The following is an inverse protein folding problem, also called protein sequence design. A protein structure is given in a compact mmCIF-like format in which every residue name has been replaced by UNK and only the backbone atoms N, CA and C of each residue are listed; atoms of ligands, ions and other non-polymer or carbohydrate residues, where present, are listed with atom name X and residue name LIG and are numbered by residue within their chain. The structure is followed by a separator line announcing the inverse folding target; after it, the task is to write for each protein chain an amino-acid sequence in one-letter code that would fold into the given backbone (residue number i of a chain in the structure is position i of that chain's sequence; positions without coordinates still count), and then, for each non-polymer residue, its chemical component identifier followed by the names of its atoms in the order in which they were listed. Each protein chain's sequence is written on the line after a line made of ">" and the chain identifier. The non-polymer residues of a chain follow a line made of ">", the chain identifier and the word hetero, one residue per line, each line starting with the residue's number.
data_IF_433688733746
#
_entry.id   IF_433688733746
#
_cell.length_a   1.000
_cell.length_b   1.000
_cell.length_c   1.000
_cell.angle_alpha   90.00
_cell.angle_beta   90.00
_cell.angle_gamma   90.00
#
_symmetry.space_group_name_H-M   'P 1'
#
loop_
_entity.id
_entity.type
_entity.pdbx_description
1 polymer ?
#
# COMPACT_ATOMS: atom_id res chain seq x y z
N UNK A 1 -5.32 -8.63 -10.07
CA UNK A 1 -7.12 -8.63 -10.05
C UNK A 1 -7.01 -7.14 -9.86
N UNK A 2 -7.59 -6.31 -10.63
CA UNK A 2 -7.63 -4.53 -10.47
C UNK A 2 -6.49 -4.13 -11.85
N UNK A 3 -6.83 -3.66 -12.68
CA UNK A 3 -6.10 -3.58 -13.46
C UNK A 3 -5.50 -1.94 -14.02
N UNK A 4 -6.01 -0.88 -13.12
CA UNK A 4 -5.83 -0.18 -13.25
C UNK A 4 -4.76 0.80 -13.38
N UNK A 5 -4.65 1.98 -12.25
CA UNK A 5 -3.03 2.87 -12.13
C UNK A 5 -2.11 2.22 -11.40
N UNK A 6 -2.54 1.33 -10.25
CA UNK A 6 -1.30 0.27 -9.33
C UNK A 6 -1.42 -0.98 -10.27
N UNK A 7 -3.06 -1.75 -9.86
CA UNK A 7 -2.60 -2.99 -10.79
C UNK A 7 -1.56 -3.38 -12.47
N UNK A 8 -1.76 -1.84 -13.23
CA UNK A 8 -0.62 -2.17 -14.31
C UNK A 8 0.91 -1.86 -13.53
N UNK A 9 0.84 -1.02 -12.78
CA UNK A 9 2.26 -0.99 -12.24
C UNK A 9 3.06 -2.54 -11.90
N UNK A 10 1.89 -3.00 -11.15
CA UNK A 10 2.87 -4.76 -11.05
C UNK A 10 3.21 -5.17 -12.38
N UNK A 11 2.05 -4.71 -13.06
CA UNK A 11 2.21 -5.91 -14.57
C UNK A 11 3.48 -5.44 -14.79
N UNK A 12 3.73 -4.13 -15.34
CA UNK A 12 4.97 -3.26 -15.51
C UNK A 12 6.55 -4.38 -14.81
N UNK A 13 6.33 -4.18 -13.16
CA UNK A 13 7.38 -4.84 -12.84
C UNK A 13 7.66 -6.08 -12.97
N UNK A 14 6.49 -7.08 -13.50
CA UNK A 14 6.67 -8.40 -13.65
C UNK A 14 7.37 -8.48 -14.81
N UNK A 15 7.68 -7.68 -15.90
CA UNK A 15 8.48 -7.39 -17.22
C UNK A 15 9.74 -8.27 -16.47
N UNK A 16 10.52 -7.14 -15.76
CA UNK A 16 11.98 -7.81 -15.45
C UNK A 16 12.09 -9.27 -14.39
N UNK A 17 10.84 -9.82 -14.33
CA UNK A 17 11.01 -11.63 -13.27
C UNK A 17 11.51 -12.15 -14.19
N UNK A 18 12.73 -12.73 -13.93
CA UNK A 18 13.95 -13.66 -14.21
C UNK A 18 13.37 -15.14 -14.58
N UNK A 19 12.18 -15.00 -14.26
CA UNK A 19 11.57 -16.86 -14.28
C UNK A 19 10.33 -16.70 -14.86
N UNK A 20 10.10 -17.57 -15.96
CA UNK A 20 9.03 -17.25 -16.79
C UNK A 20 7.28 -17.49 -16.23
N UNK A 21 6.36 -16.16 -16.22
CA UNK A 21 5.56 -16.47 -15.83
C UNK A 21 4.26 -16.72 -16.24
N UNK A 22 3.39 -17.22 -16.18
CA UNK A 22 1.82 -17.36 -16.82
C UNK A 22 0.90 -16.14 -16.14
N UNK A 23 0.66 -14.98 -16.62
CA UNK A 23 0.02 -13.89 -16.16
C UNK A 23 -1.20 -13.80 -16.34
N UNK A 24 -2.06 -13.85 -15.54
CA UNK A 24 -3.86 -13.66 -15.70
C UNK A 24 -4.31 -12.36 -15.28
N UNK A 25 -4.61 -11.31 -16.44
CA UNK A 25 -4.76 -10.06 -15.62
C UNK A 25 -6.42 -9.72 -15.88
N UNK A 26 -6.68 -9.80 -14.68
CA UNK A 26 -8.43 -8.89 -14.57
C UNK A 26 -8.83 -8.06 -14.20
N UNK A 27 -10.01 -7.29 -15.10
CA UNK A 27 -10.14 -5.81 -14.43
C UNK A 27 -11.77 -6.02 -15.65
N UNK A 28 -12.77 -5.84 -15.05
CA UNK A 28 -14.31 -5.46 -15.53
C UNK A 28 -14.01 -4.15 -16.53
N UNK A 29 -13.54 -3.46 -16.53
CA UNK A 29 -13.19 -2.12 -16.94
C UNK A 29 -12.76 -2.24 -18.08
N UNK A 30 -12.85 -2.31 -19.75
CA UNK A 30 -11.95 -2.45 -20.76
C UNK A 30 -10.62 -1.26 -20.47
N UNK A 31 -10.83 -0.20 -20.37
CA UNK A 31 -10.15 0.54 -20.31
C UNK A 31 -8.51 0.35 -19.47
N UNK A 32 -9.18 0.17 -18.44
CA UNK A 32 -7.99 -0.52 -17.59
C UNK A 32 -7.54 -1.54 -17.71
N UNK A 33 -8.15 -2.24 -18.60
CA UNK A 33 -7.09 -3.46 -19.40
C UNK A 33 -6.36 -3.21 -20.62
N UNK A 34 -7.11 -2.07 -21.19
CA UNK A 34 -6.23 -1.53 -22.58
C UNK A 34 -4.83 -1.14 -21.74
N UNK A 35 -5.24 0.32 -20.21
CA UNK A 35 -4.31 0.71 -19.76
C UNK A 35 -2.76 0.04 -19.53
N UNK A 36 -3.82 -1.33 -18.94
CA UNK A 36 -2.56 -2.54 -18.77
C UNK A 36 -1.65 -3.03 -19.85
N UNK A 37 -2.56 -3.51 -20.89
CA UNK A 37 -1.51 -4.05 -22.56
C UNK A 37 -0.81 -2.62 -22.74
N UNK A 38 -0.91 -1.48 -22.73
CA UNK A 38 -0.39 -0.21 -23.17
C UNK A 38 0.67 -0.38 -22.34
N UNK A 39 1.09 -0.58 -20.78
CA UNK A 39 2.13 -0.59 -20.20
C UNK A 39 2.82 -1.40 -20.02
N UNK A 40 2.15 -2.89 -20.47
CA UNK A 40 2.93 -4.12 -20.49
C UNK A 40 3.85 -3.92 -21.94
N UNK A 41 3.27 -3.36 -22.95
CA UNK A 41 4.28 -3.14 -24.21
C UNK A 41 5.00 -2.37 -24.57
N UNK A 42 4.72 -1.68 -23.37
CA UNK A 42 5.73 -0.51 -23.29
C UNK A 42 7.14 -0.99 -22.67
N UNK A 43 6.96 -1.47 -21.98
CA UNK A 43 8.33 -1.96 -21.07
C UNK A 43 9.01 -2.95 -21.91
N UNK A 44 8.36 -3.87 -22.89
CA UNK A 44 8.77 -4.55 -24.15
C UNK A 44 8.15 -6.08 -23.19
N UNK A 45 7.36 -6.22 -22.68
CA UNK A 45 6.41 -7.33 -22.45
C UNK A 45 6.09 -8.05 -23.47
N UNK A 46 6.06 -7.82 -24.17
CA UNK A 46 5.37 -8.42 -25.54
C UNK A 46 6.26 -9.28 -26.33
N UNK A 47 7.67 -8.72 -26.21
CA UNK A 47 8.69 -9.61 -26.71
C UNK A 47 9.30 -10.44 -25.55
N UNK A 48 9.04 -10.42 -24.26
CA UNK A 48 9.44 -11.26 -23.63
C UNK A 48 8.70 -12.89 -23.43
N UNK A 49 9.88 -13.34 -22.18
CA UNK A 49 9.44 -14.72 -21.98
C UNK A 49 8.37 -15.14 -21.44
N UNK A 50 7.67 -14.40 -20.96
CA UNK A 50 6.20 -14.12 -20.20
C UNK A 50 4.86 -14.58 -21.07
N UNK A 51 3.60 -15.41 -20.41
CA UNK A 51 2.43 -15.92 -21.07
C UNK A 51 1.76 -14.80 -20.48
N UNK A 52 1.08 -13.49 -20.93
CA UNK A 52 0.55 -12.48 -20.64
C UNK A 52 -1.60 -12.79 -21.07
N UNK A 53 -2.22 -13.06 -20.25
CA UNK A 53 -4.06 -12.84 -21.19
C UNK A 53 -4.39 -11.86 -20.42
N UNK A 54 -5.60 -11.40 -20.54
CA UNK A 54 -6.44 -9.92 -20.39
C UNK A 54 -7.64 -10.56 -20.28
N UNK A 55 -8.41 -10.43 -19.09
CA UNK A 55 -9.94 -10.88 -18.93
C UNK A 55 -10.80 -9.91 -18.27
N UNK A 56 -12.43 -10.22 -18.58
CA UNK A 56 -13.20 -9.09 -17.84
C UNK A 56 -14.11 -9.79 -16.05
N UNK A 57 -13.64 -11.24 -16.13
CA UNK A 57 -14.57 -11.94 -15.73
C UNK A 57 -12.78 -12.75 -14.65
N UNK A 58 -13.46 -12.75 -13.14
CA UNK A 58 -12.52 -13.94 -12.56
C UNK A 58 -12.89 -15.36 -12.83
N UNK A 59 -14.01 -15.80 -13.36
CA UNK A 59 -14.31 -16.95 -14.13
C UNK A 59 -13.88 -17.64 -15.49
N UNK A 60 -12.73 -16.64 -15.70
CA UNK A 60 -11.91 -16.90 -16.83
C UNK A 60 -10.73 -17.41 -16.76
N UNK A 61 -10.23 -17.15 -15.57
CA UNK A 61 -9.17 -17.50 -14.61
C UNK A 61 -8.94 -18.98 -14.37
N UNK A 62 -7.52 -19.26 -14.17
CA UNK A 62 -7.13 -20.53 -13.34
C UNK A 62 -7.39 -21.06 -12.40
N UNK A 63 -8.04 -21.86 -11.96
CA UNK A 63 -8.79 -23.08 -10.97
C UNK A 63 -7.41 -22.84 -9.79
N UNK A 64 -5.70 -22.94 -10.22
CA UNK A 64 -4.97 -23.33 -9.39
C UNK A 64 -4.03 -22.00 -9.60
N UNK A 65 -3.65 -20.94 -9.05
CA UNK A 65 -3.23 -19.89 -9.09
C UNK A 65 -1.80 -19.28 -7.63
N UNK A 66 -0.78 -19.39 -8.17
CA UNK A 66 0.40 -19.68 -7.42
C UNK A 66 0.56 -18.02 -6.14
N UNK A 67 0.42 -17.23 -6.99
CA UNK A 67 -0.09 -16.13 -6.61
C UNK A 67 -1.01 -14.93 -6.94
N UNK A 68 -1.71 -14.58 -6.28
CA UNK A 68 -2.82 -13.61 -6.01
C UNK A 68 -2.40 -11.73 -5.61
N UNK A 69 -2.06 -11.19 -7.02
CA UNK A 69 -2.04 -9.90 -6.50
C UNK A 69 -3.32 -9.08 -6.94
N UNK A 70 -3.94 -8.46 -5.84
CA UNK A 70 -4.93 -8.15 -5.46
C UNK A 70 -4.69 -6.34 -5.23
N UNK A 71 -4.97 -5.71 -6.79
CA UNK A 71 -4.85 -4.18 -6.48
C UNK A 71 -6.28 -3.24 -6.52
N UNK A 72 -7.24 -3.33 -6.17
CA UNK A 72 -8.50 -3.25 -6.38
C UNK A 72 -8.51 -1.76 -5.14
N UNK A 73 -9.55 -1.12 -5.34
CA UNK A 73 -9.64 -0.11 -4.08
C UNK A 73 -10.15 -1.04 -2.76
N UNK A 74 -9.67 -0.23 -1.41
CA UNK A 74 -10.20 -0.67 -0.47
C UNK A 74 -11.74 -0.93 -0.38
N UNK A 75 -12.73 -0.09 -0.85
CA UNK A 75 -14.18 -0.66 -0.94
C UNK A 75 -14.92 -1.52 -1.24
N UNK A 76 -13.95 -2.22 -2.34
CA UNK A 76 -14.50 -3.63 -3.11
C UNK A 76 -13.21 -4.63 -2.92
N UNK A 77 -12.27 -4.63 -2.15
CA UNK A 77 -11.04 -5.39 -2.14
C UNK A 77 -11.90 -6.71 -1.05
N UNK A 78 -12.47 -7.00 -0.07
CA UNK A 78 -13.21 -8.21 0.18
C UNK A 78 -14.53 -8.87 -0.67
N UNK A 79 -15.21 -8.30 -1.24
CA UNK A 79 -15.79 -8.65 -2.58
C UNK A 79 -14.58 -9.43 -3.41
N UNK A 80 -13.93 -9.10 -3.98
CA UNK A 80 -13.00 -9.46 -4.79
C UNK A 80 -11.78 -10.45 -4.38
N UNK A 81 -11.52 -10.30 -3.19
CA UNK A 81 -10.43 -11.69 -2.43
C UNK A 81 -11.50 -12.61 -2.71
N UNK A 82 -13.01 -12.59 -1.48
CA UNK A 82 -13.63 -13.42 -1.61
C UNK A 82 -14.31 -14.61 -2.66
N UNK A 83 -14.25 -13.67 -4.27
CA UNK A 83 -14.64 -14.46 -5.15
C UNK A 83 -13.63 -14.99 -5.98
N UNK A 84 -12.14 -14.50 -5.85
CA UNK A 84 -10.98 -15.07 -6.00
C UNK A 84 -11.12 -16.60 -5.30
N UNK A 85 -11.37 -16.37 -4.21
CA UNK A 85 -10.96 -17.37 -3.18
C UNK A 85 -11.87 -18.87 -3.19
N UNK A 86 -13.37 -18.20 -4.01
CA UNK A 86 -14.41 -19.20 -4.47
C UNK A 86 -14.05 -19.96 -5.45
N UNK A 87 -13.00 -19.01 -6.26
CA UNK A 87 -12.93 -19.15 -7.77
C UNK A 87 -11.79 -20.81 -7.88
N UNK A 88 -10.47 -20.09 -7.44
CA UNK A 88 -9.37 -20.28 -7.23
C UNK A 88 -8.80 -20.72 -6.19
N UNK A 89 -7.90 -21.88 -6.14
CA UNK A 89 -6.89 -22.58 -4.88
C UNK A 89 -5.90 -21.39 -5.10
N UNK A 90 -5.12 -20.42 -4.18
CA UNK A 90 -4.64 -19.31 -4.03
C UNK A 90 -3.50 -19.93 -3.03
N UNK A 91 -2.02 -20.00 -3.62
CA UNK A 91 -1.16 -20.53 -3.11
C UNK A 91 -0.41 -18.81 -2.18
N UNK A 92 -0.37 -17.80 -2.59
CA UNK A 92 -0.29 -16.72 -2.05
C UNK A 92 -0.57 -15.10 -2.33
N UNK A 93 -0.97 -14.50 -1.69
CA UNK A 93 -1.48 -13.13 -1.98
C UNK A 93 -0.98 -12.07 -1.49
N UNK A 94 -0.96 -10.97 -2.38
CA UNK A 94 -0.37 -9.81 -2.16
C UNK A 94 -1.35 -8.78 -2.37
N UNK A 95 -2.01 -8.22 -1.03
CA UNK A 95 -2.81 -7.06 -1.13
C UNK A 95 -2.71 -5.72 -1.53
N UNK A 96 -3.05 -4.87 -1.91
CA UNK A 96 -2.83 -3.61 -1.77
C UNK A 96 -3.40 -3.18 -0.27
N UNK A 97 -2.80 -2.30 0.10
CA UNK A 97 -3.29 -1.49 0.90
C UNK A 97 -4.39 -0.33 0.72
N UNK A 98 -5.33 0.52 1.72
CA UNK A 98 -5.26 -0.18 2.83
C UNK A 98 -6.33 -1.06 3.09
N UNK A 99 -6.33 -2.54 3.78
CA UNK A 99 -6.90 -3.94 3.37
C UNK A 99 -8.20 -3.54 2.74
N UNK A 100 -8.98 -2.56 4.05
CA UNK A 100 -10.58 -2.67 3.94
C UNK A 100 -10.79 -1.19 4.74
N UNK A 101 -12.55 -0.65 4.66
CA UNK A 101 -12.74 0.40 5.22
C UNK A 101 -13.13 0.37 6.81
N UNK A 102 -13.87 -1.00 7.02
CA UNK A 102 -14.07 -1.39 8.32
C UNK A 102 -13.87 -2.90 9.13
N UNK A 103 -13.72 -3.31 10.11
CA UNK A 103 -13.40 -4.51 10.91
C UNK A 103 -14.20 -6.06 9.89
N UNK A 104 -15.46 -6.08 9.41
CA UNK A 104 -16.32 -6.72 8.89
C UNK A 104 -15.42 -6.86 7.66
N UNK A 105 -15.44 -6.26 6.64
CA UNK A 105 -14.91 -6.40 5.87
C UNK A 105 -13.38 -7.08 5.84
N UNK A 106 -12.33 -6.37 6.98
CA UNK A 106 -11.21 -7.00 7.28
C UNK A 106 -11.36 -9.07 7.89
N UNK A 107 -12.45 -8.82 8.40
CA UNK A 107 -12.85 -10.36 8.76
C UNK A 107 -13.21 -11.36 7.39
N UNK A 108 -13.52 -10.52 6.47
CA UNK A 108 -14.13 -11.34 5.00
C UNK A 108 -12.82 -11.68 4.74
N UNK A 109 -11.94 -10.67 4.23
CA UNK A 109 -10.30 -10.85 4.27
C UNK A 109 -9.96 -12.13 4.52
N UNK A 110 -9.76 -11.72 5.73
CA UNK A 110 -9.16 -13.12 6.87
C UNK A 110 -9.38 -14.33 6.19
N UNK A 111 -10.80 -14.63 6.50
CA UNK A 111 -11.66 -15.74 6.28
C UNK A 111 -11.52 -16.28 4.86
N UNK A 112 -11.26 -15.78 3.74
CA UNK A 112 -10.90 -15.92 2.12
C UNK A 112 -9.70 -15.93 1.95
N UNK A 113 -8.61 -15.62 2.44
CA UNK A 113 -7.39 -15.91 2.75
C UNK A 113 -7.29 -16.77 2.83
N UNK A 114 -7.65 -16.92 4.29
CA UNK A 114 -7.65 -18.72 4.68
C UNK A 114 -6.59 -19.11 5.54
N UNK A 115 -5.56 -20.06 5.06
CA UNK A 115 -4.12 -20.61 5.77
C UNK A 115 -3.75 -20.25 4.44
N UNK A 116 -3.69 -19.46 3.52
CA UNK A 116 -2.44 -18.93 2.58
C UNK A 116 -1.78 -18.02 3.20
N UNK A 117 -0.55 -17.49 3.13
CA UNK A 117 0.34 -16.04 3.12
C UNK A 117 0.19 -15.04 2.59
N UNK A 118 0.17 -14.27 2.96
CA UNK A 118 -0.26 -13.16 2.69
C UNK A 118 0.36 -11.58 2.69
N UNK A 119 0.83 -11.18 1.99
CA UNK A 119 1.48 -9.45 2.14
C UNK A 119 0.38 -8.38 1.87
N UNK A 120 0.39 -7.47 2.74
CA UNK A 120 -0.13 -6.39 2.51
C UNK A 120 1.21 -5.28 1.79
N UNK A 121 1.04 -5.08 1.06
CA UNK A 121 2.12 -3.63 -0.07
C UNK A 121 2.33 -2.27 0.93
N UNK A 122 3.11 -2.67 1.63
CA UNK A 122 3.81 -1.52 2.27
C UNK A 122 5.01 -1.12 2.08
N UNK A 123 5.31 -0.17 1.10
CA UNK A 123 5.95 0.38 -0.09
C UNK A 123 7.91 0.07 0.63
N UNK A 124 7.78 0.41 2.17
CA UNK A 124 9.14 1.16 2.53
C UNK A 124 10.12 -0.12 3.31
N UNK A 125 9.07 -1.75 2.89
CA UNK A 125 9.57 -2.60 3.39
C UNK A 125 11.05 -3.32 1.95
N UNK A 126 10.26 -2.76 0.65
CA UNK A 126 10.66 -3.21 -0.60
C UNK A 126 11.53 -2.30 -1.19
N UNK A 127 11.53 -0.83 -0.51
CA UNK A 127 12.40 0.34 -0.96
C UNK A 127 14.03 -0.18 -0.54
N UNK A 128 15.05 -0.22 -1.76
CA UNK A 128 16.70 -0.51 -1.24
C UNK A 128 17.18 0.62 -0.40
N UNK A 129 16.93 1.79 -0.25
CA UNK A 129 17.85 2.60 0.58
C UNK A 129 17.25 2.28 1.79
N UNK A 130 16.05 2.32 2.02
CA UNK A 130 15.54 1.73 3.60
C UNK A 130 15.70 0.71 4.33
N UNK A 131 15.80 -0.37 3.25
CA UNK A 131 16.56 -1.93 3.81
C UNK A 131 18.11 -1.57 4.59
N UNK A 132 18.70 -0.07 3.78
CA UNK A 132 19.94 0.17 4.22
C UNK A 132 20.46 0.37 5.29
N UNK A 133 19.16 1.35 5.53
CA UNK A 133 19.70 2.14 6.81
C UNK A 133 18.66 1.22 8.00
N UNK A 134 17.77 -0.08 7.65
CA UNK A 134 17.84 -1.25 8.68
C UNK A 134 18.96 -1.33 9.17
N UNK A 135 19.78 -1.98 7.99
CA UNK A 135 21.15 -2.66 8.31
C UNK A 135 22.25 -2.24 9.18
N UNK A 136 21.98 -0.60 9.15
CA UNK A 136 22.92 0.07 9.78
C UNK A 136 23.40 0.33 11.13
N UNK A 137 22.00 -0.27 11.83
CA UNK A 137 22.52 0.39 12.95
C UNK A 137 20.65 -0.04 14.20
N UNK A 138 20.43 -0.75 15.43
CA UNK A 138 19.67 -0.79 16.10
C UNK A 138 19.15 0.16 16.89
N UNK A 139 18.19 1.04 16.20
CA UNK A 139 17.59 2.50 16.92
C UNK A 139 16.36 2.76 17.87
N UNK A 140 15.88 1.44 18.05
CA UNK A 140 15.03 1.45 19.26
C UNK A 140 15.36 2.07 20.37
N UNK A 141 14.81 2.67 21.17
CA UNK A 141 13.58 3.43 20.64
C UNK A 141 13.67 4.42 19.71
N UNK A 142 12.85 4.51 19.08
CA UNK A 142 13.10 5.73 18.09
C UNK A 142 11.92 6.84 18.49
N UNK A 143 12.17 8.30 18.46
CA UNK A 143 10.80 8.98 18.17
C UNK A 143 10.61 9.69 16.67
N UNK A 144 9.63 9.47 15.68
CA UNK A 144 9.10 9.66 14.72
C UNK A 144 8.27 10.88 14.41
N UNK A 145 8.50 11.54 13.32
CA UNK A 145 7.27 12.64 13.02
C UNK A 145 7.31 12.56 11.36
N UNK A 146 6.09 12.46 10.73
CA UNK A 146 5.81 12.60 9.53
C UNK A 146 4.53 13.70 9.21
N UNK A 147 5.19 14.58 8.49
CA UNK A 147 4.32 15.94 8.21
C UNK A 147 4.16 16.24 6.84
N UNK A 148 2.97 17.10 6.43
CA UNK A 148 2.57 17.56 5.19
C UNK A 148 1.34 18.05 5.64
N UNK A 149 0.98 18.78 4.14
CA UNK A 149 -0.46 19.42 3.98
C UNK A 149 -1.63 18.35 3.66
N UNK A 150 -2.06 18.53 2.56
CA UNK A 150 -3.05 17.26 2.68
C UNK A 150 -2.56 15.88 1.89
N UNK A 151 -1.80 15.05 2.43
CA UNK A 151 -0.69 14.12 2.00
C UNK A 151 -1.80 12.84 2.20
N UNK A 152 -3.09 12.81 2.37
CA UNK A 152 -3.69 11.90 2.69
C UNK A 152 -3.76 10.66 3.43
N UNK A 153 -3.79 11.18 4.82
CA UNK A 153 -2.90 10.55 5.64
C UNK A 153 -3.95 8.90 5.96
N UNK A 154 -5.17 9.02 6.20
CA UNK A 154 -6.31 7.94 5.93
C UNK A 154 -5.42 6.23 5.36
N UNK A 155 -5.25 7.01 4.03
CA UNK A 155 -4.73 6.03 2.93
C UNK A 155 -3.02 5.66 3.21
N UNK A 156 -2.66 6.34 4.13
CA UNK A 156 -1.09 6.27 3.62
C UNK A 156 0.18 5.83 4.95
N UNK A 157 -0.96 6.44 6.08
CA UNK A 157 -0.15 6.57 7.71
C UNK A 157 0.61 5.15 7.62
N UNK A 158 -0.61 4.08 7.06
CA UNK A 158 0.18 2.99 7.33
C UNK A 158 0.91 2.49 6.94
N UNK A 159 2.52 3.03 5.90
CA UNK A 159 3.20 2.78 5.61
C UNK A 159 4.93 2.83 6.06
N UNK A 160 3.68 4.34 7.06
CA UNK A 160 5.00 4.98 8.10
C UNK A 160 4.82 3.66 9.52
N UNK A 161 3.51 3.61 9.88
CA UNK A 161 3.26 3.08 10.58
C UNK A 161 4.00 1.12 10.69
N UNK A 162 3.93 0.53 10.00
CA UNK A 162 4.67 -0.62 9.34
C UNK A 162 6.18 -0.35 9.30
N UNK A 163 6.45 0.53 8.46
CA UNK A 163 7.92 0.98 8.51
C UNK A 163 9.21 0.89 9.51
N UNK A 164 7.82 1.75 10.67
CA UNK A 164 8.80 1.63 12.36
C UNK A 164 8.72 -0.01 12.93
N UNK A 165 7.44 -0.86 12.75
CA UNK A 165 7.65 -1.91 13.26
C UNK A 165 8.70 -2.72 12.66
N UNK A 166 8.64 -2.49 11.41
CA UNK A 166 10.00 -3.04 10.35
C UNK A 166 11.82 -2.87 11.12
N UNK A 167 11.60 -1.73 10.89
CA UNK A 167 12.97 -0.83 11.90
C UNK A 167 13.02 -1.06 12.98
N UNK A 168 12.15 -1.28 13.93
CA UNK A 168 12.62 -1.17 15.40
C UNK A 168 12.53 -2.58 15.88
N UNK A 169 11.77 -3.44 14.81
CA UNK A 169 11.38 -4.99 15.61
C UNK A 169 10.46 -4.85 16.69
N UNK A 170 9.82 -3.92 17.10
CA UNK A 170 8.41 -3.36 17.80
C UNK A 170 7.17 -3.87 17.31
N UNK A 171 6.02 -3.90 18.15
CA UNK A 171 4.60 -4.24 17.37
C UNK A 171 4.03 -2.57 17.88
N UNK A 172 3.27 -2.60 17.16
CA UNK A 172 2.35 -1.63 17.07
C UNK A 172 1.29 -1.31 18.00
N UNK A 173 1.45 -0.90 19.15
CA UNK A 173 0.45 -1.40 20.40
C UNK A 173 -0.90 -0.12 20.45
N UNK A 174 -0.53 0.60 19.74
CA UNK A 174 -1.82 1.95 20.24
C UNK A 174 -1.55 2.61 19.32
N UNK A 175 -2.64 3.58 18.86
CA UNK A 175 -2.79 5.03 17.77
C UNK A 175 -3.90 5.61 17.97
N UNK A 176 -2.95 6.52 18.88
CA UNK A 176 -4.30 7.49 19.39
C UNK A 176 -4.91 8.80 18.84
N UNK A 177 -6.27 8.73 18.14
CA UNK A 177 -6.54 9.64 17.11
C UNK A 177 -7.14 10.76 18.22
N UNK A 178 -7.32 10.93 19.17
CA UNK A 178 -7.61 12.26 19.74
C UNK A 178 -7.51 13.63 18.96
N UNK A 179 -6.27 13.46 18.64
CA UNK A 179 -5.80 14.91 17.79
C UNK A 179 -6.27 15.35 16.57
N UNK A 180 -7.20 14.16 15.95
CA UNK A 180 -7.51 14.29 14.66
C UNK A 180 -8.77 15.76 14.52
N UNK A 181 -9.20 16.14 13.32
CA UNK A 181 -10.03 17.02 13.55
C UNK A 181 -11.77 16.43 13.43
N UNK A 182 -12.30 17.11 14.05
CA UNK A 182 -13.74 16.80 13.91
C UNK A 182 -14.69 16.29 12.66
N UNK A 183 -13.93 16.82 12.01
CA UNK A 183 -14.39 16.98 10.56
C UNK A 183 -13.91 15.86 9.30
N UNK A 184 -14.73 15.42 8.31
CA UNK A 184 -13.93 13.99 7.92
C UNK A 184 -14.13 15.32 6.39
N UNK A 185 -13.14 15.17 5.27
CA UNK A 185 -12.76 15.90 4.15
C UNK A 185 -12.91 14.69 2.90
N UNK A 186 -13.40 15.59 1.79
CA UNK A 186 -13.87 14.54 0.80
C UNK A 186 -12.42 14.17 0.48
N UNK A 187 -12.38 13.06 -0.37
CA UNK A 187 -11.02 12.35 -0.82
C UNK A 187 -10.27 12.69 -2.12
N UNK A 188 -9.57 12.60 -2.85
CA UNK A 188 -9.33 13.16 -4.21
C UNK A 188 -9.75 12.05 -4.95
N UNK A 189 -10.00 11.18 -4.31
CA UNK A 189 -10.73 9.73 -5.20
C UNK A 189 -12.34 9.72 -4.81
N UNK A 190 -13.11 9.70 -5.69
CA UNK A 190 -14.52 9.54 -5.39
C UNK A 190 -15.21 8.53 -4.49
N UNK A 191 -15.83 8.97 -3.60
CA UNK A 191 -16.75 8.29 -2.96
C UNK A 191 -15.51 7.72 -1.72
N UNK A 192 -14.63 8.09 -1.62
CA UNK A 192 -13.25 7.94 -0.50
C UNK A 192 -13.45 9.41 0.56
N UNK A 193 -13.05 8.94 1.71
CA UNK A 193 -13.24 10.38 2.45
C UNK A 193 -11.54 10.24 3.27
N UNK A 194 -11.09 11.07 3.61
CA UNK A 194 -10.09 12.21 4.64
C UNK A 194 -9.73 12.48 5.60
N UNK A 195 -8.42 12.36 6.72
CA UNK A 195 -8.63 12.78 7.89
C UNK A 195 -7.88 13.94 7.70
N UNK A 196 -7.98 15.04 8.82
CA UNK A 196 -6.46 16.18 8.97
C UNK A 196 -6.59 16.12 10.54
N UNK A 197 -5.61 16.96 11.20
CA UNK A 197 -5.25 16.63 12.22
C UNK A 197 -3.96 15.75 12.68
N UNK A 198 -3.72 14.90 13.56
CA UNK A 198 -2.62 14.37 14.33
C UNK A 198 -3.31 13.10 14.76
N UNK A 199 -2.48 12.07 14.50
CA UNK A 199 -2.20 10.75 14.92
C UNK A 199 -0.96 10.70 15.77
N UNK A 200 -1.05 9.90 16.91
CA UNK A 200 -0.30 9.60 18.00
C UNK A 200 0.16 7.77 17.98
N UNK A 201 1.40 7.24 17.40
CA UNK A 201 1.33 5.77 17.48
C UNK A 201 2.57 5.77 18.73
N UNK A 202 2.14 4.05 19.35
CA UNK A 202 3.23 3.85 20.37
C UNK A 202 3.19 2.92 19.51
N UNK A 203 4.39 2.07 20.77
CA UNK A 203 4.85 0.98 20.14
C UNK A 203 5.79 0.09 21.41
N UNK A 204 5.53 -1.35 21.17
CA UNK A 204 6.00 -2.04 22.32
C UNK A 204 7.36 -2.13 23.24
N UNK A 205 8.21 -1.37 22.50
CA UNK A 205 9.74 -1.11 23.09
C UNK A 205 9.78 0.10 23.07
N UNK A 206 9.01 1.06 23.34
CA UNK A 206 8.66 2.44 24.10
C UNK A 206 8.99 3.65 22.68
N UNK A 207 9.05 2.76 21.55
CA UNK A 207 8.83 4.35 20.01
C UNK A 207 7.72 4.86 19.97
N UNK A 208 7.61 5.98 19.82
CA UNK A 208 6.56 7.03 19.69
C UNK A 208 6.44 7.49 18.39
N UNK A 209 5.40 8.01 17.70
CA UNK A 209 5.19 8.21 16.34
C UNK A 209 4.22 9.52 16.55
N UNK A 210 4.92 10.54 15.99
CA UNK A 210 3.63 11.78 15.71
C UNK A 210 3.13 11.83 13.80
N UNK A 211 2.13 11.48 13.52
CA UNK A 211 1.61 11.24 12.26
C UNK A 211 0.42 12.88 12.00
N UNK A 212 0.77 14.20 10.92
CA UNK A 212 0.11 15.15 10.71
C UNK A 212 0.07 15.88 9.26
N UNK A 213 -1.19 15.69 9.41
CA UNK A 213 -1.71 15.86 8.00
C UNK A 213 -2.81 17.35 8.13
N UNK A 214 -2.57 18.76 7.55
CA UNK A 214 -3.11 20.14 7.12
C UNK A 214 -4.64 19.02 6.16
N UNK A 215 -5.28 20.90 5.80
CA UNK A 215 -6.21 20.92 5.46
C UNK A 215 -5.74 21.08 4.03
N UNK A 216 -6.27 21.06 2.68
CA UNK A 216 -6.46 21.78 1.74
C UNK A 216 -6.78 23.31 2.01
N UNK A 217 -5.82 23.85 1.15
CA UNK A 217 -5.65 25.58 1.55
C UNK A 217 -7.09 26.18 1.16
N UNK A 218 -7.60 25.78 -0.25
CA UNK A 218 -8.95 26.34 -0.58
C UNK A 218 -10.18 25.17 -0.27
N UNK A 219 -10.90 25.41 0.43
CA UNK A 219 -12.54 25.34 0.35
C UNK A 219 -12.99 24.60 -0.49
N UNK A 220 -13.53 23.35 -0.06
CA UNK A 220 -14.38 22.42 -1.21
C UNK A 220 -13.23 21.67 -2.44
N UNK A 221 -12.09 21.72 -2.28
CA UNK A 221 -10.69 21.29 -2.81
C UNK A 221 -11.15 19.92 -1.87
N UNK A 222 -10.84 18.11 -2.84
CA UNK A 222 -10.73 17.20 -2.08
C UNK A 222 -9.44 17.01 -1.67
N UNK A 223 -9.42 16.40 -0.37
CA UNK A 223 -8.08 15.88 0.33
C UNK A 223 -7.12 15.04 -0.41
N UNK A 224 -5.93 14.85 -0.03
CA UNK A 224 -4.92 14.11 -0.15
C UNK A 224 -4.03 14.21 -2.02
N UNK A 225 -4.21 15.44 -2.04
CA UNK A 225 -3.31 15.38 -3.33
C UNK A 225 -1.91 15.95 -3.06
N UNK A 226 -1.03 16.31 -1.45
CA UNK A 226 0.08 16.84 -1.44
C UNK A 226 0.72 15.50 -1.23
N UNK A 227 2.19 15.62 -1.03
CA UNK A 227 3.18 14.44 -0.62
C UNK A 227 3.61 14.99 0.79
N UNK A 228 4.47 13.70 1.51
CA UNK A 228 4.86 14.08 2.89
C UNK A 228 6.38 14.85 2.30
N UNK A 229 6.02 16.00 2.98
CA UNK A 229 7.47 16.41 2.71
C UNK A 229 8.85 16.19 3.25
N UNK A 230 8.68 15.31 4.58
CA UNK A 230 9.90 14.82 5.29
C UNK A 230 9.55 13.56 6.40
N UNK A 231 10.03 12.66 6.70
CA UNK A 231 10.38 11.74 7.84
C UNK A 231 11.41 12.07 8.34
N UNK A 232 11.55 12.55 9.69
CA UNK A 232 12.11 12.71 10.74
C UNK A 232 11.80 12.08 11.66
N UNK A 233 13.25 11.34 12.05
CA UNK A 233 13.22 10.13 12.91
C UNK A 233 14.49 10.16 13.66
N UNK A 234 14.52 10.34 15.30
CA UNK A 234 15.42 10.49 16.38
C UNK A 234 15.46 9.39 17.24
N UNK A 235 16.54 8.97 17.64
CA UNK A 235 17.25 8.51 18.97
C UNK A 235 18.14 9.05 19.99
N UNK A 236 18.27 7.84 20.87
CA UNK A 236 19.38 8.45 21.97
C UNK A 236 20.48 9.04 21.46
N UNK A 237 21.02 8.66 20.08
CA UNK A 237 22.50 8.92 19.67
C UNK A 237 22.50 9.83 18.62
N UNK A 238 21.67 10.36 18.15
CA UNK A 238 21.15 10.38 16.32
C UNK A 238 19.60 10.74 16.17
N UNK A 239 19.54 11.54 14.71
CA UNK A 239 18.57 11.71 14.01
C UNK A 239 18.76 11.86 12.24
N UNK A 240 18.15 11.44 11.87
CA UNK A 240 17.80 11.39 10.13
C UNK A 240 16.47 12.01 9.79
N UNK A 241 16.81 12.97 9.19
CA UNK A 241 15.82 13.82 8.56
C UNK A 241 15.67 13.27 6.70
N UNK A 242 14.55 12.64 6.32
CA UNK A 242 14.37 12.25 5.04
C UNK A 242 13.43 13.04 4.39
N UNK A 243 13.92 13.55 3.29
CA UNK A 243 13.01 14.36 2.55
C UNK A 243 12.29 13.42 1.47
N UNK A 244 11.38 13.93 1.00
CA UNK A 244 10.49 13.19 0.45
C UNK A 244 10.50 11.87 0.39
N UNK A 245 10.44 10.83 1.70
CA UNK A 245 10.75 9.60 2.14
C UNK A 245 9.28 8.64 1.14
N UNK A 246 8.73 8.83 -0.01
CA UNK A 246 8.25 8.00 -0.91
C UNK A 246 8.56 7.78 -1.93
N UNK A 247 9.94 8.59 -2.29
CA UNK A 247 10.93 8.40 -3.55
C UNK A 247 11.17 7.52 -3.29
N UNK A 248 11.98 6.57 -4.87
CA UNK A 248 12.49 4.77 -5.00
C UNK A 248 13.92 5.78 -5.21
N UNK A 249 13.85 6.82 -5.81
CA UNK A 249 15.57 6.95 -6.05
C UNK A 249 16.04 7.93 -4.78
N UNK A 250 15.19 8.67 -4.06
CA UNK A 250 15.69 9.64 -3.54
C UNK A 250 15.71 9.48 -2.01
N UNK A 251 16.65 9.66 -1.32
CA UNK A 251 16.65 9.18 0.22
C UNK A 251 17.75 9.48 1.16
N UNK A 252 17.91 10.39 2.18
CA UNK A 252 18.89 10.55 3.27
C UNK A 252 19.93 11.91 2.50
#
# INVERSE_FOLDING_TARGET
>A
VGAGQLGSRHLQGLVTCSHRLRIQVVDPAPDALKTATDRWTAMGGAEGCHEVSFHQGIGEVSRQVEIAIVATTAFRRSEVIEAIGAHADVGLWILEKVLAQGEEELRRIVTAVGASMAWVNTWGRSTPWYQQIRGSEPVSPIRFHVGGASWGMACNAIHFLDLMCWWTGEELVDVDAAGLDDEWLIGKRPGFMEISGELVARYSGGSTGVLRAGRPPDAGTPAGWDVVDALDVEWSSGHWRIKRPHSEEDGL
#
